data_IF_137468660177
#
_entry.id   IF_137468660177
#
_cell.length_a   1.000
_cell.length_b   1.000
_cell.length_c   1.000
_cell.angle_alpha   90.00
_cell.angle_beta   90.00
_cell.angle_gamma   90.00
#
_symmetry.space_group_name_H-M   'P 1'
#
loop_
_entity.id
_entity.type
_entity.pdbx_description
1 polymer ?
#
# COMPACT_ATOMS: atom_id res chain seq x y z
N UNK A 1 4.42 0.47 15.58
CA UNK A 1 2.97 0.57 14.73
C UNK A 1 3.23 0.18 13.26
N UNK A 2 2.48 -0.45 12.54
CA UNK A 2 2.60 -0.59 11.49
C UNK A 2 0.77 -0.28 10.81
N UNK A 3 1.08 0.73 9.52
CA UNK A 3 0.26 1.11 8.49
C UNK A 3 0.36 0.99 7.27
N UNK A 4 -0.43 -0.38 6.67
CA UNK A 4 -0.10 -0.62 5.30
C UNK A 4 -1.41 -0.34 4.69
N UNK A 5 -0.71 0.83 3.39
CA UNK A 5 -1.78 1.26 2.55
C UNK A 5 -1.64 0.69 1.27
N UNK A 6 -2.94 -0.07 0.74
CA UNK A 6 -2.67 -1.16 -0.56
C UNK A 6 -4.07 -0.62 -1.30
N UNK A 7 -3.35 -0.77 -2.61
CA UNK A 7 -4.34 -0.65 -3.63
C UNK A 7 -3.62 -1.20 -4.93
N UNK A 8 -4.53 -0.87 -5.97
CA UNK A 8 -3.63 -0.96 -7.65
C UNK A 8 -3.22 -0.40 -7.68
N UNK A 9 -2.36 0.23 -8.93
CA UNK A 9 -1.26 1.35 -9.59
C UNK A 9 -2.37 2.64 -9.75
N UNK A 10 -1.95 3.70 -9.57
CA UNK A 10 -2.70 4.69 -10.02
C UNK A 10 -4.05 5.45 -8.76
N UNK A 11 -4.05 4.11 -7.93
CA UNK A 11 -4.99 4.61 -6.62
C UNK A 11 -5.00 5.59 -5.85
N UNK A 12 -3.47 5.86 -5.78
CA UNK A 12 -3.58 7.51 -4.80
C UNK A 12 -2.59 6.52 -3.15
N UNK A 13 -2.60 5.24 -3.12
CA UNK A 13 -1.61 4.70 -1.89
C UNK A 13 -0.28 5.81 -1.73
N UNK A 14 0.44 5.77 -2.84
CA UNK A 14 1.73 6.57 -2.76
C UNK A 14 1.82 7.79 -2.36
N UNK A 15 0.44 8.60 -2.70
CA UNK A 15 0.26 9.95 -2.37
C UNK A 15 -0.27 10.10 -1.06
N UNK A 16 -1.07 9.24 -0.34
CA UNK A 16 -1.40 9.24 0.98
C UNK A 16 -0.52 8.49 1.59
N UNK A 17 0.39 8.05 1.60
CA UNK A 17 1.62 6.91 2.37
C UNK A 17 2.45 8.19 2.50
N UNK A 18 3.13 8.79 1.73
CA UNK A 18 3.62 10.21 1.59
C UNK A 18 3.53 11.49 2.49
N UNK A 19 2.07 11.87 1.96
CA UNK A 19 1.32 12.78 2.93
C UNK A 19 1.28 12.27 4.13
N UNK A 20 0.51 11.16 4.56
CA UNK A 20 0.42 10.83 5.54
C UNK A 20 1.96 10.45 6.89
N UNK A 21 2.85 9.92 6.17
CA UNK A 21 4.24 9.76 6.76
C UNK A 21 4.83 11.20 7.28
N UNK A 22 4.76 12.16 5.91
CA UNK A 22 5.13 13.50 6.13
C UNK A 22 4.23 14.50 7.53
N UNK A 23 3.30 13.79 7.54
CA UNK A 23 2.75 14.80 8.98
C UNK A 23 2.60 14.02 10.32
N UNK A 24 2.49 12.76 9.55
CA UNK A 24 2.62 11.69 11.48
C UNK A 24 4.22 11.79 11.92
N UNK A 25 5.52 11.37 11.33
CA UNK A 25 6.89 11.91 11.26
C UNK A 25 6.83 13.05 12.11
N UNK A 26 6.04 14.21 11.83
CA UNK A 26 6.91 15.45 12.78
C UNK A 26 6.29 15.45 14.18
N UNK A 27 5.05 14.49 14.68
CA UNK A 27 4.73 14.32 16.30
C UNK A 27 5.46 12.99 16.17
N UNK A 28 5.76 11.77 15.82
CA UNK A 28 6.47 10.61 16.00
C UNK A 28 7.41 10.60 15.19
N UNK A 29 8.48 11.24 15.67
CA UNK A 29 9.82 10.74 14.60
C UNK A 29 10.90 9.37 14.72
N UNK A 30 10.36 8.59 15.23
CA UNK A 30 10.60 7.10 15.25
C UNK A 30 9.99 6.65 13.84
N UNK A 31 9.74 7.43 12.59
CA UNK A 31 8.88 6.83 12.28
C UNK A 31 9.00 6.30 10.85
N UNK A 32 9.61 5.39 10.06
CA UNK A 32 9.90 4.70 8.75
C UNK A 32 9.00 4.78 7.24
N UNK A 33 8.81 4.77 6.19
CA UNK A 33 8.32 4.91 5.12
C UNK A 33 9.05 4.14 4.34
N UNK A 34 7.64 2.76 3.87
CA UNK A 34 8.30 1.88 2.55
C UNK A 34 7.13 2.24 1.12
N UNK A 35 7.82 2.43 0.23
CA UNK A 35 7.10 2.45 -1.09
C UNK A 35 7.77 1.07 -1.72
N UNK A 36 6.63 0.04 -2.22
CA UNK A 36 6.72 -0.83 -2.80
C UNK A 36 7.66 -0.97 -4.28
N UNK A 37 7.19 0.21 -5.04
CA UNK A 37 7.81 0.43 -6.01
C UNK A 37 9.37 1.39 -5.86
N UNK A 38 9.44 1.64 -4.65
CA UNK A 38 11.02 2.22 -4.30
C UNK A 38 11.82 0.75 -3.71
N UNK A 39 10.78 0.28 -2.88
CA UNK A 39 11.54 -1.21 -2.03
C UNK A 39 12.00 -2.19 -3.31
N UNK A 40 11.34 -2.20 -4.56
CA UNK A 40 11.51 -3.45 -5.42
C UNK A 40 13.18 -3.10 -6.12
N UNK A 41 12.90 -1.37 -5.95
CA UNK A 41 14.65 -1.19 -6.72
C UNK A 41 15.75 -1.32 -6.06
N UNK A 42 15.55 -1.31 -4.40
CA UNK A 42 16.72 -1.87 -3.64
C UNK A 42 17.57 -2.95 -4.23
N UNK A 43 16.69 -4.21 -4.62
CA UNK A 43 17.07 -5.35 -5.49
C UNK A 43 17.66 -5.26 -6.49
N UNK A 44 18.28 -3.86 -7.32
CA UNK A 44 18.47 -3.61 -8.66
C UNK A 44 17.57 -4.26 -9.72
N UNK A 45 16.11 -4.47 -9.40
CA UNK A 45 15.12 -4.75 -10.18
C UNK A 45 15.34 -6.35 -10.16
N UNK A 46 15.97 -7.55 -9.56
CA UNK A 46 16.07 -8.64 -9.65
C UNK A 46 14.95 -9.23 -10.48
N UNK A 47 14.12 -8.40 -9.79
CA UNK A 47 12.77 -9.18 -10.53
C UNK A 47 11.52 -8.88 -10.97
N UNK A 48 10.83 -9.27 -12.35
CA UNK A 48 9.76 -8.33 -12.74
C UNK A 48 8.29 -8.22 -12.01
N UNK A 49 7.67 -8.45 -12.68
CA UNK A 49 6.00 -8.44 -12.26
C UNK A 49 5.16 -9.46 -13.06
N UNK A 50 5.72 -10.27 -12.67
CA UNK A 50 4.86 -11.80 -13.09
C UNK A 50 4.07 -11.92 -11.52
N UNK A 51 3.00 -12.75 -11.33
CA UNK A 51 2.59 -13.53 -10.21
C UNK A 51 3.81 -13.79 -9.06
N UNK A 52 4.91 -14.58 -9.53
CA UNK A 52 5.77 -15.17 -8.87
C UNK A 52 6.76 -14.41 -7.98
N UNK A 53 6.95 -12.99 -9.13
CA UNK A 53 8.22 -12.02 -8.70
C UNK A 53 7.16 -11.04 -7.99
N UNK A 54 6.33 -11.30 -7.97
CA UNK A 54 5.25 -10.04 -6.89
C UNK A 54 4.97 -10.84 -5.67
N UNK A 55 5.19 -12.07 -5.65
CA UNK A 55 4.81 -13.26 -4.41
C UNK A 55 6.47 -12.86 -3.77
N UNK A 56 7.65 -13.38 -4.09
CA UNK A 56 9.05 -12.67 -3.33
C UNK A 56 9.09 -11.67 -3.09
N UNK A 57 8.79 -10.25 -3.77
CA UNK A 57 8.82 -9.02 -3.21
C UNK A 57 7.75 -8.99 -2.42
N UNK A 58 6.54 -9.49 -1.99
CA UNK A 58 5.73 -9.42 -0.97
C UNK A 58 6.52 -10.39 0.48
N UNK A 59 6.93 -11.39 0.19
CA UNK A 59 7.74 -11.79 0.99
C UNK A 59 8.60 -10.78 1.73
N UNK A 60 9.79 -10.56 0.83
CA UNK A 60 10.76 -9.67 1.18
C UNK A 60 10.52 -8.06 2.40
N UNK A 61 9.05 -7.37 1.45
CA UNK A 61 8.89 -6.50 2.01
C UNK A 61 8.01 -6.94 3.84
N UNK A 62 7.35 -8.20 3.58
CA UNK A 62 6.47 -8.46 4.71
C UNK A 62 6.98 -8.89 5.73
N UNK A 63 8.55 -9.30 5.41
CA UNK A 63 9.17 -9.42 6.95
C UNK A 63 10.16 -8.85 6.84
N UNK A 64 10.83 -8.17 6.09
CA UNK A 64 11.35 -6.57 6.79
C UNK A 64 10.44 -5.62 7.54
N UNK A 65 9.27 -5.62 7.25
CA UNK A 65 8.28 -4.68 8.35
C UNK A 65 7.92 -5.58 9.51
N UNK A 66 7.79 -6.70 9.38
CA UNK A 66 7.84 -7.43 10.31
C UNK A 66 8.71 -7.18 11.31
N UNK A 67 10.43 -7.64 11.08
CA UNK A 67 11.55 -7.50 11.17
C UNK A 67 11.72 -5.91 12.20
N UNK A 68 11.52 -4.94 11.58
CA UNK A 68 11.61 -3.65 11.88
C UNK A 68 10.53 -3.23 13.00
N UNK A 69 9.46 -4.09 12.89
CA UNK A 69 8.32 -3.54 13.45
C UNK A 69 8.58 -3.90 15.13
N UNK A 70 9.24 -4.88 15.49
CA UNK A 70 9.37 -5.37 16.52
C UNK A 70 10.64 -4.42 17.30
N UNK A 71 11.08 -3.65 16.68
CA UNK A 71 12.35 -2.20 17.26
C UNK A 71 11.56 -1.03 17.41
N UNK A 72 10.25 -0.87 17.76
CA UNK A 72 9.18 0.18 18.82
C UNK A 72 9.44 0.96 17.74
N UNK A 73 9.10 0.88 16.45
CA UNK A 73 8.95 1.60 15.27
C UNK A 73 8.05 1.77 14.36
N UNK A 74 7.60 3.29 14.02
CA UNK A 74 6.27 2.88 13.07
C UNK A 74 6.49 3.44 11.85
N UNK A 75 6.03 2.48 10.83
CA UNK A 75 6.02 2.22 9.77
C UNK A 75 4.95 2.24 8.98
N UNK A 76 4.93 3.28 8.00
CA UNK A 76 4.30 3.31 7.02
C UNK A 76 4.32 3.10 5.63
N UNK A 77 3.63 2.15 5.46
CA UNK A 77 3.66 1.24 4.40
C UNK A 77 2.44 1.57 2.71
N UNK A 78 3.20 2.05 1.61
CA UNK A 78 2.27 1.69 -0.01
C UNK A 78 2.71 1.20 -0.67
N UNK A 79 2.24 0.26 -0.41
CA UNK A 79 2.85 -1.31 -1.67
C UNK A 79 1.41 -2.17 -1.64
N UNK A 80 1.03 -2.74 -3.16
CA UNK A 80 0.28 -3.49 -3.59
C UNK A 80 0.73 -5.02 -3.13
N UNK A 81 -0.11 -5.70 -2.22
CA UNK A 81 0.29 -7.04 -2.11
C UNK A 81 -1.22 -7.83 -2.63
N UNK A 82 -1.04 -8.04 -3.50
CA UNK A 82 -1.92 -8.90 -4.73
C UNK A 82 -2.23 -9.94 -4.25
N UNK A 83 -1.26 -10.93 -3.52
CA UNK A 83 -1.72 -12.15 -3.11
C UNK A 83 -2.72 -11.79 -1.10
N UNK A 84 -3.81 -12.72 -1.25
CA UNK A 84 -4.10 -12.21 -0.38
C UNK A 84 -3.56 -13.19 0.97
N UNK A 85 -2.75 -14.45 0.86
CA UNK A 85 -2.38 -15.20 1.39
C UNK A 85 -1.10 -14.77 2.66
N UNK A 86 -0.66 -13.28 2.21
CA UNK A 86 0.23 -12.10 2.63
C UNK A 86 -0.12 -11.26 3.40
N UNK A 87 -1.13 -11.24 2.84
CA UNK A 87 -2.07 -10.25 3.67
C UNK A 87 -2.54 -10.54 4.67
N UNK A 88 -3.06 -12.05 4.71
CA UNK A 88 -3.35 -12.64 6.39
C UNK A 88 -2.08 -12.96 7.17
N UNK A 89 -1.42 -13.14 6.29
CA UNK A 89 0.12 -13.54 6.98
C UNK A 89 0.69 -11.98 7.79
N UNK A 90 0.65 -11.08 7.33
CA UNK A 90 0.88 -9.62 7.89
C UNK A 90 -0.25 -9.51 9.05
N UNK A 91 -1.45 -9.51 8.99
CA UNK A 91 -2.40 -9.79 9.76
C UNK A 91 -2.22 -10.39 10.91
N UNK A 92 -2.02 -11.69 10.97
CA UNK A 92 -1.12 -12.68 11.88
C UNK A 92 0.08 -12.37 12.43
N UNK A 93 0.86 -11.63 12.14
CA UNK A 93 2.47 -11.78 12.29
C UNK A 93 2.98 -10.48 12.79
N UNK A 94 2.35 -9.45 12.54
CA UNK A 94 2.66 -8.10 12.42
C UNK A 94 1.91 -7.38 14.09
N UNK A 95 2.19 -7.60 14.60
CA UNK A 95 1.96 -6.67 15.93
C UNK A 95 1.59 -4.91 15.34
N UNK A 96 -0.01 -4.90 15.74
CA UNK A 96 -0.30 -3.26 16.09
C UNK A 96 -0.14 -2.59 14.26
N UNK A 97 -0.98 -3.91 13.82
CA UNK A 97 -1.38 -3.32 11.88
C UNK A 97 -2.48 -3.51 11.67
N UNK A 98 -2.51 -2.11 11.07
CA UNK A 98 -3.59 -1.14 10.57
C UNK A 98 -3.69 -1.38 9.05
N UNK A 99 -4.26 -1.63 8.11
CA UNK A 99 -4.39 -1.78 6.47
C UNK A 99 -5.18 -0.95 6.04
N UNK A 100 -5.08 -0.19 5.42
CA UNK A 100 -6.22 0.75 4.26
C UNK A 100 -5.92 0.22 3.05
N UNK A 101 -7.16 -0.07 2.50
CA UNK A 101 -7.66 -0.26 1.30
C UNK A 101 -8.15 1.01 0.16
N UNK A 102 -7.49 1.03 -0.58
CA UNK A 102 -7.82 2.55 -1.32
C UNK A 102 -8.25 2.18 -2.46
N UNK A 103 -9.72 2.18 -2.83
CA UNK A 103 -10.69 1.24 -3.53
C UNK A 103 -10.50 2.69 -4.70
N UNK A 104 -10.41 2.69 -5.80
CA UNK A 104 -10.83 3.61 -6.93
C UNK A 104 -11.16 2.95 -8.23
N UNK A 105 -12.51 3.47 -8.82
CA UNK A 105 -13.20 2.58 -9.82
C UNK A 105 -11.90 2.84 -10.93
N UNK A 106 -12.05 1.77 -12.13
CA UNK A 106 -11.18 1.18 -13.13
C UNK A 106 -11.28 2.67 -14.31
N UNK A 107 -12.24 3.28 -14.93
CA UNK A 107 -11.73 4.41 -15.25
C UNK A 107 -11.39 5.46 -14.55
N UNK A 108 -11.56 5.56 -13.55
CA UNK A 108 -10.51 6.88 -12.85
C UNK A 108 -9.39 6.51 -12.73
N UNK A 109 -8.66 5.40 -12.82
CA UNK A 109 -7.24 4.53 -12.81
C UNK A 109 -7.05 4.87 -14.31
N UNK A 110 -7.59 4.54 -15.33
CA UNK A 110 -7.08 4.93 -16.75
C UNK A 110 -6.85 6.30 -16.72
N UNK A 111 -7.97 6.94 -16.23
CA UNK A 111 -7.68 8.62 -16.47
C UNK A 111 -6.63 9.60 -15.72
N UNK A 112 -6.46 8.16 -14.80
CA UNK A 112 -5.07 9.14 -14.19
C UNK A 112 -3.37 8.43 -14.10
N UNK A 113 -3.88 7.63 -15.19
CA UNK A 113 -2.45 6.93 -15.93
C UNK A 113 -1.41 7.64 -16.31
N UNK A 114 -0.58 8.50 -15.06
CA UNK A 114 0.49 8.87 -15.93
C UNK A 114 1.33 8.21 -16.12
N UNK A 115 1.83 6.83 -15.75
CA UNK A 115 2.79 6.44 -16.41
C UNK A 115 2.72 5.52 -17.60
N UNK A 116 1.50 5.67 -18.22
CA UNK A 116 0.46 5.44 -19.47
C UNK A 116 0.72 3.93 -18.86
N UNK A 117 0.51 2.78 -17.93
CA UNK A 117 0.56 1.68 -17.51
C UNK A 117 -0.70 1.07 -17.92
N UNK A 118 -1.76 1.47 -17.95
CA UNK A 118 -2.88 0.92 -18.30
C UNK A 118 -3.01 0.89 -19.96
N UNK A 119 -2.78 2.34 -20.31
CA UNK A 119 -2.62 2.34 -21.96
C UNK A 119 -1.81 1.29 -22.62
N UNK A 120 -0.78 1.36 -22.13
CA UNK A 120 -0.05 0.38 -22.61
C UNK A 120 -0.29 -1.02 -22.49
N UNK A 121 -0.58 -1.73 -21.45
CA UNK A 121 -1.64 -2.83 -21.18
C UNK A 121 -2.34 -3.09 -21.78
N UNK A 122 -3.54 -2.85 -22.40
CA UNK A 122 -4.83 -2.46 -23.19
C UNK A 122 -4.20 -2.71 -24.52
N UNK A 123 -3.05 -2.17 -24.85
CA UNK A 123 -2.61 -2.42 -25.99
C UNK A 123 -1.26 -3.18 -26.17
N UNK A 124 -1.79 -4.16 -25.59
CA UNK A 124 -0.94 -5.27 -25.24
C UNK A 124 0.61 -5.41 -25.18
N UNK A 125 1.26 -4.27 -25.35
CA UNK A 125 2.56 -3.78 -25.40
C UNK A 125 3.05 -4.12 -23.93
N UNK A 126 2.80 -4.23 -22.39
CA UNK A 126 3.39 -4.87 -21.43
C UNK A 126 1.89 -5.82 -20.86
N UNK A 127 3.12 -6.50 -20.51
CA UNK A 127 1.86 -7.80 -19.33
C UNK A 127 2.18 -7.73 -17.98
N UNK A 128 1.26 -8.42 -17.51
CA UNK A 128 1.21 -8.77 -15.74
C UNK A 128 0.89 -7.23 -15.09
N UNK A 129 0.01 -6.80 -15.74
CA UNK A 129 -0.38 -5.57 -15.10
C UNK A 129 -1.88 -5.65 -14.13
N UNK A 130 -2.11 -5.81 -12.82
CA UNK A 130 -3.06 -5.60 -11.82
C UNK A 130 -4.37 -4.99 -12.21
N UNK A 131 -5.40 -5.54 -13.01
CA UNK A 131 -6.73 -4.68 -13.33
C UNK A 131 -6.59 -5.04 -14.88
N UNK A 132 -6.06 -5.23 -15.33
CA UNK A 132 -6.22 -6.26 -16.93
C UNK A 132 -5.62 -7.72 -17.36
N UNK A 133 -4.49 -7.26 -17.07
CA UNK A 133 -4.42 -9.12 -17.37
C UNK A 133 -3.89 -10.08 -16.02
N UNK A 134 -3.91 -9.14 -14.94
CA UNK A 134 -3.98 -10.03 -13.92
C UNK A 134 -4.85 -9.56 -13.07
N UNK A 135 -5.52 -10.42 -12.32
CA UNK A 135 -7.10 -10.47 -11.57
C UNK A 135 -6.59 -9.78 -10.29
N UNK A 136 -7.36 -8.93 -10.49
CA UNK A 136 -7.15 -7.97 -8.85
C UNK A 136 -8.49 -8.52 -7.80
N UNK A 137 -8.43 -9.35 -6.53
CA UNK A 137 -9.07 -9.54 -5.79
C UNK A 137 -8.72 -8.61 -4.79
N UNK A 138 -9.98 -7.64 -4.30
CA UNK A 138 -10.60 -6.48 -3.24
C UNK A 138 -10.25 -6.94 -2.28
N UNK A 139 -9.83 -6.48 -1.06
CA UNK A 139 -9.65 -6.98 0.18
C UNK A 139 -10.83 -6.83 1.19
N UNK A 140 -11.34 -7.26 1.37
CA UNK A 140 -12.45 -7.84 1.98
C UNK A 140 -12.88 -7.21 3.50
N UNK A 141 -11.80 -7.46 4.44
CA UNK A 141 -10.77 -6.98 6.33
C UNK A 141 -10.27 -6.08 6.04
N UNK A 142 -10.07 -5.29 5.63
CA UNK A 142 -9.34 -3.67 5.15
C UNK A 142 -9.63 -3.24 7.01
N UNK A 143 -8.77 -2.27 7.80
CA UNK A 143 -9.55 -2.00 8.67
C UNK A 143 -10.48 -0.59 8.53
N UNK A 144 -9.80 0.03 7.44
CA UNK A 144 -10.20 1.64 6.44
C UNK A 144 -10.40 1.18 5.16
N UNK A 145 -11.79 1.22 4.18
CA UNK A 145 -11.75 1.30 2.89
C UNK A 145 -11.95 3.30 2.58
N UNK A 146 -11.11 3.56 1.40
CA UNK A 146 -11.06 5.19 1.16
C UNK A 146 -11.58 4.83 -0.53
N UNK A 147 -12.78 5.25 -0.58
CA UNK A 147 -13.29 5.42 -2.19
C UNK A 147 -11.86 7.04 -2.80
N UNK A 148 -11.45 6.69 -3.58
CA UNK A 148 -10.45 7.64 -4.14
C UNK A 148 -10.98 8.08 -5.33
N UNK A 149 -12.35 8.28 -6.00
CA UNK A 149 -13.06 8.80 -6.70
C UNK A 149 -12.79 9.87 -7.10
N UNK A 150 -12.15 11.08 -5.93
CA UNK A 150 -12.07 12.43 -6.07
C UNK A 150 -10.62 12.80 -5.77
N UNK A 151 -10.71 14.09 -5.49
CA UNK A 151 -9.36 15.11 -5.48
C UNK A 151 -8.74 14.31 -4.34
N UNK A 152 -7.20 14.96 -4.91
CA UNK A 152 -6.45 14.99 -3.42
C UNK A 152 -6.46 15.63 -2.00
N UNK A 153 -7.28 16.83 -2.08
CA UNK A 153 -7.62 17.34 -0.87
C UNK A 153 -8.21 16.31 -0.04
N UNK A 154 -9.66 15.34 -0.65
CA UNK A 154 -10.33 14.88 -0.23
C UNK A 154 -9.46 13.32 0.23
N UNK A 155 -8.97 13.21 -0.67
CA UNK A 155 -8.02 12.26 0.41
C UNK A 155 -7.01 12.52 1.24
N UNK A 156 -6.52 13.27 1.54
CA UNK A 156 -5.71 13.47 2.73
C UNK A 156 -6.64 14.01 3.42
N UNK A 157 -7.66 14.71 3.66
CA UNK A 157 -8.95 14.78 4.47
C UNK A 157 -9.03 13.34 5.80
N UNK A 158 -9.06 12.47 4.58
CA UNK A 158 -8.52 11.05 6.00
C UNK A 158 -7.79 11.08 7.28
N UNK A 159 -6.57 12.07 6.83
CA UNK A 159 -5.46 11.72 8.03
C UNK A 159 -6.32 11.54 9.46
N UNK A 160 -7.17 12.76 9.83
CA UNK A 160 -7.79 12.36 11.11
C UNK A 160 -8.39 11.45 11.43
N UNK A 161 -9.22 10.61 10.19
CA UNK A 161 -9.88 9.40 10.52
C UNK A 161 -9.46 8.28 10.75
N UNK A 162 -8.05 8.37 10.28
CA UNK A 162 -7.19 7.20 10.00
C UNK A 162 -6.27 7.11 11.63
N UNK A 163 -6.01 8.47 12.21
CA UNK A 163 -5.45 8.33 13.50
C UNK A 163 -6.95 8.00 14.36
N UNK A 164 -7.69 8.61 14.31
CA UNK A 164 -9.17 8.09 15.18
C UNK A 164 -9.49 6.69 15.25
N UNK A 165 -9.33 6.13 14.31
CA UNK A 165 -9.97 4.61 14.26
C UNK A 165 -8.35 3.83 14.63
N UNK A 166 -6.92 4.20 14.01
CA UNK A 166 -5.75 3.64 15.01
C UNK A 166 -5.89 3.61 16.47
N UNK A 167 -6.33 4.71 17.33
CA UNK A 167 -6.88 4.93 18.58
C UNK A 167 -7.92 4.02 19.18
N UNK A 168 -8.66 3.89 18.38
CA UNK A 168 -10.22 2.46 18.58
C UNK A 168 -9.47 1.77 19.04
N UNK A 169 -8.90 1.08 17.59
CA UNK A 169 -8.34 -0.02 17.83
C UNK A 169 -7.14 0.00 18.75
N UNK A 170 -6.66 0.56 19.64
CA UNK A 170 -5.75 0.62 20.74
C UNK A 170 -4.51 -0.09 19.77
N UNK A 171 -4.68 0.34 19.03
CA UNK A 171 -2.80 0.31 18.16
C UNK A 171 -2.07 0.93 18.87
N UNK A 172 -0.80 0.59 19.37
CA UNK A 172 0.17 1.41 20.01
C UNK A 172 0.86 2.31 19.28
N UNK A 173 1.13 3.10 19.66
CA UNK A 173 1.96 4.34 18.63
C UNK A 173 3.54 4.33 19.30
N UNK A 174 4.60 4.26 18.48
CA UNK A 174 5.83 4.30 19.23
C UNK A 174 6.21 5.80 18.72
#
# INVERSE_FOLDING_TARGET
MVIWITGISASGKSTLGKYFFKKFKKKYPNTIFFDGDEFRRIFHDDIKYTLKDRDINAIRLTSLVKYVSQQQTNIVVSANITSLRFRKWCRKNVKNYFEIFIDTPMEVLKKRDYKKLYKRALKGKIKNVVGVDLKFKKPNNSDLVIDNSFTKKKLFSNYNLIIRLIRQKKILIF
#
